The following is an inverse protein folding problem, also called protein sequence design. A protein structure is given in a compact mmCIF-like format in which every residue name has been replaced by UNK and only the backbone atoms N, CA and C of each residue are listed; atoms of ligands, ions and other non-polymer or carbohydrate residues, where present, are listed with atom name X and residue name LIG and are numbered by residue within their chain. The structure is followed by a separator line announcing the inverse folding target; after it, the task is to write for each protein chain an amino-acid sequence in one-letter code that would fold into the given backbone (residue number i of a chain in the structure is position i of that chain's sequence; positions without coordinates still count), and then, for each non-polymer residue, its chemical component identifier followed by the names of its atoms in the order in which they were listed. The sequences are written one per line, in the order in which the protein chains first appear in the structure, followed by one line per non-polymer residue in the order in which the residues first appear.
data_IF_640842108845
#
_entry.id   IF_640842108845
#
_cell.length_a   1.000
_cell.length_b   1.000
_cell.length_c   1.000
_cell.angle_alpha   90.00
_cell.angle_beta   90.00
_cell.angle_gamma   90.00
#
_symmetry.space_group_name_H-M   'P 1'
#
loop_
_entity.id
_entity.type
_entity.pdbx_description
1 polymer ?
#
# COMPACT_ATOMS: atom_id res chain seq x y z
N UNK A 1 8.35 -22.94 -18.01
CA UNK A 1 7.18 -21.95 -16.86
C UNK A 1 7.54 -20.86 -17.71
N UNK A 2 6.74 -19.57 -18.39
CA UNK A 2 6.35 -18.73 -19.08
C UNK A 2 5.86 -17.46 -17.75
N UNK A 3 7.19 -17.06 -17.51
CA UNK A 3 6.82 -16.03 -16.06
C UNK A 3 6.46 -14.79 -16.59
N UNK A 4 6.36 -14.32 -18.23
CA UNK A 4 6.45 -12.83 -18.91
C UNK A 4 4.15 -13.31 -18.84
N UNK A 5 4.13 -14.30 -18.86
CA UNK A 5 2.29 -14.73 -18.80
C UNK A 5 2.04 -15.43 -17.61
N UNK A 6 2.29 -15.45 -16.50
CA UNK A 6 2.01 -16.17 -15.54
C UNK A 6 1.27 -14.48 -14.57
N UNK A 7 0.04 -14.17 -14.93
CA UNK A 7 0.01 -13.24 -13.93
C UNK A 7 -0.73 -13.85 -12.24
N UNK A 8 0.17 -13.57 -11.49
CA UNK A 8 0.43 -13.66 -10.09
C UNK A 8 -0.84 -12.70 -9.36
N UNK A 9 -1.51 -13.21 -8.30
CA UNK A 9 -2.31 -12.42 -7.54
C UNK A 9 -1.30 -11.78 -6.77
N UNK A 10 -0.38 -11.46 -6.74
CA UNK A 10 0.84 -10.94 -6.07
C UNK A 10 1.58 -10.07 -6.11
N UNK A 11 1.36 -8.52 -5.60
CA UNK A 11 2.61 -7.60 -5.98
C UNK A 11 3.44 -7.64 -4.67
N UNK A 12 4.17 -6.97 -5.47
CA UNK A 12 5.82 -6.67 -4.12
C UNK A 12 5.89 -5.44 -4.52
N UNK A 13 6.28 -4.01 -3.37
CA UNK A 13 6.83 -2.82 -3.36
C UNK A 13 8.04 -2.45 -2.85
N UNK A 14 8.22 -2.67 -3.60
CA UNK A 14 10.40 -2.44 -3.01
C UNK A 14 10.48 -0.85 -2.81
N UNK A 15 11.27 -0.67 -1.12
CA UNK A 15 11.48 0.73 -0.17
C UNK A 15 12.78 0.61 -0.36
N UNK A 16 13.11 1.43 -1.68
CA UNK A 16 14.48 1.76 -2.52
C UNK A 16 15.38 3.12 -1.57
N UNK A 17 14.55 3.81 -1.15
CA UNK A 17 15.35 5.20 -0.38
C UNK A 17 15.47 5.39 0.89
N UNK A 18 14.85 4.02 1.69
CA UNK A 18 14.65 4.10 3.18
C UNK A 18 14.08 5.09 3.65
N UNK A 19 13.49 6.19 3.00
CA UNK A 19 12.40 6.68 3.44
C UNK A 19 11.12 6.66 4.09
N UNK A 20 10.97 5.59 4.04
CA UNK A 20 9.94 4.74 4.61
C UNK A 20 9.84 3.59 5.00
N UNK A 21 9.46 2.65 5.94
CA UNK A 21 10.17 1.58 6.52
C UNK A 21 8.57 0.77 6.43
N UNK A 22 8.90 -0.40 5.31
CA UNK A 22 7.86 -1.32 5.65
C UNK A 22 7.12 -1.65 6.29
N UNK A 23 7.53 -1.72 7.48
CA UNK A 23 6.12 -2.08 8.58
C UNK A 23 5.46 -0.94 9.23
N UNK A 24 6.17 0.45 8.98
CA UNK A 24 5.70 1.51 9.06
C UNK A 24 4.46 2.06 8.04
N UNK A 25 4.51 1.70 6.79
CA UNK A 25 3.77 1.77 5.82
C UNK A 25 2.73 0.50 6.25
N UNK A 26 2.51 -0.69 6.65
CA UNK A 26 1.53 -1.70 6.26
C UNK A 26 0.86 -1.48 7.52
N UNK A 27 1.24 -0.64 8.83
CA UNK A 27 0.65 -0.51 9.62
C UNK A 27 -0.43 0.91 9.31
N UNK A 28 -0.01 1.82 9.08
CA UNK A 28 -0.55 2.48 7.94
C UNK A 28 -2.20 2.45 7.35
N UNK A 29 -1.38 1.17 6.06
CA UNK A 29 -2.40 1.10 5.54
C UNK A 29 -3.63 0.07 5.99
N UNK A 30 -3.51 -0.02 7.31
CA UNK A 30 -4.62 -0.88 8.02
C UNK A 30 -5.13 -0.40 8.82
N UNK A 31 -5.29 0.87 8.84
CA UNK A 31 -6.06 2.08 9.99
C UNK A 31 -6.78 3.21 8.37
N UNK A 32 -7.59 3.58 9.30
CA UNK A 32 -8.14 4.94 8.44
C UNK A 32 -8.65 5.77 9.48
N UNK A 33 -7.99 7.30 9.02
CA UNK A 33 -8.06 8.53 9.92
C UNK A 33 -9.24 9.15 9.65
N UNK A 34 -9.95 10.02 10.55
CA UNK A 34 -10.79 10.48 10.15
C UNK A 34 -10.69 11.75 9.03
N UNK A 35 -9.80 12.38 8.85
CA UNK A 35 -9.15 13.01 7.78
C UNK A 35 -9.09 12.45 6.75
N UNK A 36 -8.49 11.08 6.43
CA UNK A 36 -8.47 10.50 5.19
C UNK A 36 -9.69 10.05 4.79
N UNK A 37 -10.44 9.94 5.42
CA UNK A 37 -12.11 9.93 5.41
C UNK A 37 -12.99 11.31 4.81
N UNK A 38 -12.63 12.29 5.26
CA UNK A 38 -13.06 13.11 5.21
C UNK A 38 -12.40 13.96 3.33
N UNK A 39 -11.16 13.64 3.03
CA UNK A 39 -10.50 14.17 2.21
C UNK A 39 -10.40 13.07 1.04
N UNK A 40 -11.14 11.72 1.09
CA UNK A 40 -11.14 10.25 0.11
C UNK A 40 -12.84 10.07 0.10
N UNK A 41 -13.75 10.71 0.74
CA UNK A 41 -15.11 10.03 0.71
C UNK A 41 -14.80 8.37 0.84
N UNK A 42 -13.92 7.81 1.26
CA UNK A 42 -13.78 6.50 1.31
C UNK A 42 -13.18 5.56 2.62
N UNK A 43 -13.61 4.89 3.02
CA UNK A 43 -12.56 3.49 4.04
C UNK A 43 -12.46 2.72 3.88
N UNK A 44 -11.26 2.41 3.53
CA UNK A 44 -11.31 1.52 3.08
C UNK A 44 -10.01 0.86 4.00
N UNK A 45 -9.60 -0.46 3.80
CA UNK A 45 -8.06 -0.90 4.90
C UNK A 45 -7.53 -1.69 3.73
N UNK A 46 -6.07 -1.67 3.76
CA UNK A 46 -5.47 -2.14 2.73
C UNK A 46 -4.24 -2.94 3.23
N UNK A 47 -4.49 -4.23 3.51
CA UNK A 47 -3.80 -4.90 3.98
C UNK A 47 -2.08 -5.84 3.03
N UNK A 48 -1.27 -4.70 3.48
CA UNK A 48 0.19 -5.76 2.97
C UNK A 48 1.10 -6.19 4.36
N UNK A 49 2.16 -7.22 3.54
CA UNK A 49 2.66 -8.06 4.59
C UNK A 49 4.13 -7.63 4.54
N UNK A 50 5.02 -7.13 5.45
CA UNK A 50 6.48 -7.01 4.87
C UNK A 50 7.20 -8.23 5.30
N UNK A 51 8.29 -8.23 4.14
CA UNK A 51 8.73 -9.57 3.59
C UNK A 51 9.85 -9.81 4.11
N UNK A 52 10.40 -8.20 4.43
CA UNK A 52 12.13 -8.21 4.40
C UNK A 52 11.92 -6.43 4.78
N UNK A 53 13.31 -6.26 5.08
CA UNK A 53 13.66 -4.44 5.57
C UNK A 53 12.95 -3.85 4.49
N UNK A 54 13.28 -4.12 3.18
CA UNK A 54 12.94 -3.17 1.72
C UNK A 54 11.82 -3.96 1.40
N UNK A 55 10.73 -4.72 1.56
CA UNK A 55 9.92 -5.02 0.90
C UNK A 55 8.51 -5.47 1.66
N UNK A 56 7.57 -5.36 0.97
CA UNK A 56 6.47 -5.78 1.30
C UNK A 56 5.48 -5.92 0.07
N UNK A 57 4.29 -7.27 0.46
CA UNK A 57 3.39 -8.03 -0.39
C UNK A 57 2.25 -7.44 -0.04
N UNK A 58 1.57 -7.17 -1.47
CA UNK A 58 -0.06 -7.61 -1.29
C UNK A 58 -0.62 -9.02 -2.20
N UNK A 59 -1.40 -9.27 -1.67
CA UNK A 59 -2.30 -10.48 -2.22
C UNK A 59 -3.39 -10.39 -2.28
N UNK A 60 -3.77 -10.42 -3.79
CA UNK A 60 -5.24 -10.21 -3.99
C UNK A 60 -6.20 -11.23 -4.00
N UNK A 61 -7.13 -11.41 -3.46
CA UNK A 61 -8.78 -12.70 -3.56
C UNK A 61 -8.66 -12.32 -4.73
N UNK A 62 -9.46 -13.65 -5.07
CA UNK A 62 -10.16 -13.48 -6.19
C UNK A 62 -12.02 -12.52 -6.52
N UNK A 63 -12.35 -12.53 -5.05
CA UNK A 63 -13.12 -11.83 -4.67
C UNK A 63 -12.96 -9.89 -5.51
N UNK A 64 -12.03 -9.52 -5.35
CA UNK A 64 -11.15 -8.23 -5.21
C UNK A 64 -11.76 -7.50 -6.62
N UNK A 65 -12.68 -6.88 -6.55
CA UNK A 65 -12.76 -6.19 -8.49
C UNK A 65 -11.33 -5.30 -9.19
N UNK A 66 -11.73 -4.86 -9.93
CA UNK A 66 -11.01 -3.65 -10.46
C UNK A 66 -11.35 -2.57 -9.76
N UNK A 67 -12.40 -2.47 -9.24
CA UNK A 67 -12.83 -1.01 -8.25
C UNK A 67 -12.15 -1.14 -6.81
N UNK A 68 -12.15 -2.17 -6.14
CA UNK A 68 -11.55 -2.11 -4.85
C UNK A 68 -9.89 -2.32 -5.17
N UNK A 69 -9.17 -2.62 -6.54
CA UNK A 69 -8.31 -2.06 -7.04
C UNK A 69 -7.76 -0.50 -7.09
N UNK A 70 -8.58 -0.33 -7.61
CA UNK A 70 -8.40 1.76 -7.56
C UNK A 70 -8.58 2.32 -6.62
N UNK A 71 -9.49 1.59 -5.37
CA UNK A 71 -9.67 2.25 -4.35
C UNK A 71 -8.20 2.07 -2.97
N UNK A 72 -8.04 0.72 -3.52
CA UNK A 72 -6.75 0.39 -2.73
C UNK A 72 -5.31 1.42 -2.73
N UNK A 73 -5.27 1.42 -4.71
CA UNK A 73 -4.30 2.64 -5.29
C UNK A 73 -4.29 4.14 -4.49
N UNK A 74 -5.61 4.34 -4.63
CA UNK A 74 -6.15 5.64 -4.03
C UNK A 74 -5.62 5.93 -2.84
N UNK A 75 -5.87 4.64 -1.49
CA UNK A 75 -5.35 4.93 -0.50
C UNK A 75 -4.17 4.85 -0.39
N UNK A 76 -3.17 3.92 -0.79
CA UNK A 76 -1.87 3.67 -0.90
C UNK A 76 -0.76 5.32 -0.98
N UNK A 77 -1.63 5.91 -2.47
CA UNK A 77 -0.92 7.08 -2.53
C UNK A 77 -1.31 8.30 -1.66
N UNK A 78 -2.82 8.29 -0.78
CA UNK A 78 -2.43 9.28 0.17
C UNK A 78 -1.47 8.90 1.21
N UNK A 79 -1.14 7.87 1.65
CA UNK A 79 -0.60 7.38 2.78
C UNK A 79 1.15 7.52 2.58
N UNK A 80 1.56 6.96 1.16
CA UNK A 80 2.89 7.69 0.76
C UNK A 80 3.14 9.13 0.70
N UNK A 81 2.72 9.71 0.14
CA UNK A 81 2.35 11.40 0.54
C UNK A 81 2.03 11.98 1.87
N UNK A 82 0.87 11.36 2.59
CA UNK A 82 1.03 11.49 4.26
C UNK A 82 2.56 11.41 4.84
N UNK A 83 3.33 9.73 4.67
CA UNK A 83 4.42 10.02 4.92
C UNK A 83 5.76 10.14 4.47
N UNK A 84 5.82 10.52 3.73
CA UNK A 84 7.08 10.97 2.84
C UNK A 84 6.90 12.37 3.13
N UNK A 85 5.67 13.42 3.30
CA UNK A 85 5.90 14.44 3.84
C UNK A 85 5.65 15.06 5.25
N UNK A 86 6.01 13.95 5.83
CA UNK A 86 6.12 14.42 7.55
C UNK A 86 7.64 13.51 7.75
N UNK A 87 8.53 13.14 7.32
CA UNK A 87 10.11 13.21 7.23
C UNK A 87 10.33 14.50 7.17
N UNK A 88 10.90 15.04 8.31
CA UNK A 88 12.38 16.48 8.42
C UNK A 88 13.01 15.49 7.78
N UNK A 89 14.30 16.33 6.54
CA UNK A 89 15.12 16.34 6.26
C UNK A 89 16.03 16.66 6.93
N UNK A 90 16.66 15.67 7.51
CA UNK A 90 17.50 16.04 8.75
C UNK A 90 19.18 15.84 7.89
#
# INVERSE_FOLDING_TARGET
MDLDTVQTNMAVYDFIDGKLSPVTFCERLQKVSSREFEDLDEAITVKMIPISLTKARAVLHNDVSSDDVDAAITKIRYVVDELCRSVPVC
#
